data_IF_008032001776
#
_entry.id   IF_008032001776
#
_cell.length_a   1.000
_cell.length_b   1.000
_cell.length_c   1.000
_cell.angle_alpha   90.00
_cell.angle_beta   90.00
_cell.angle_gamma   90.00
#
_symmetry.space_group_name_H-M   'P 1'
#
loop_
_entity.id
_entity.type
_entity.pdbx_description
1 polymer ?
#
# COMPACT_ATOMS: atom_id res chain seq x y z
N UNK A 1 71.63 65.31 31.34
CA UNK A 1 71.08 64.23 31.33
C UNK A 1 69.56 63.92 30.57
N UNK A 2 70.27 63.55 29.33
CA UNK A 2 68.87 63.01 28.29
C UNK A 2 68.44 61.82 28.08
N UNK A 3 67.09 61.52 28.48
CA UNK A 3 66.24 60.78 28.39
C UNK A 3 65.77 60.12 26.60
N UNK A 4 66.08 59.50 26.65
CA UNK A 4 65.67 58.84 24.91
C UNK A 4 64.31 58.00 25.31
N UNK A 5 63.02 58.37 24.70
CA UNK A 5 62.33 57.86 24.89
C UNK A 5 62.18 57.09 23.70
N UNK A 6 61.93 55.50 23.82
CA UNK A 6 62.08 54.56 22.61
C UNK A 6 60.80 54.23 22.43
N UNK A 7 59.66 55.07 21.50
CA UNK A 7 58.08 54.23 21.20
C UNK A 7 58.52 53.19 20.27
N UNK A 8 58.11 52.29 21.15
CA UNK A 8 57.37 50.09 20.52
C UNK A 8 55.92 51.20 19.26
N UNK A 9 56.25 50.49 18.43
CA UNK A 9 55.05 50.15 17.10
C UNK A 9 54.61 49.82 17.39
N UNK A 10 53.76 48.78 17.74
CA UNK A 10 53.02 47.65 17.74
C UNK A 10 51.69 47.60 16.38
N UNK A 11 52.54 46.98 15.28
CA UNK A 11 51.98 46.56 14.10
C UNK A 11 50.55 45.90 14.55
N UNK A 12 49.50 45.97 14.61
CA UNK A 12 48.23 45.00 14.54
C UNK A 12 47.50 44.59 13.41
N UNK A 13 48.40 43.30 12.98
CA UNK A 13 47.95 42.57 12.01
C UNK A 13 46.60 42.28 12.14
N UNK A 14 45.45 42.62 11.93
CA UNK A 14 44.10 43.12 11.47
C UNK A 14 44.08 41.43 11.13
N UNK A 15 44.01 40.02 11.55
CA UNK A 15 43.66 38.95 10.48
C UNK A 15 42.20 39.25 10.12
N UNK A 16 41.69 39.79 8.93
CA UNK A 16 40.23 39.67 8.28
C UNK A 16 39.75 38.38 8.41
N UNK A 17 39.17 37.89 9.21
CA UNK A 17 37.98 36.73 9.60
C UNK A 17 37.15 37.02 7.83
N UNK A 18 37.52 36.32 6.82
CA UNK A 18 36.16 35.91 5.85
C UNK A 18 35.41 35.45 6.38
N UNK A 19 34.16 36.60 6.87
CA UNK A 19 32.92 35.97 7.19
C UNK A 19 32.32 35.30 6.12
N UNK A 20 33.05 33.86 5.84
CA UNK A 20 32.18 32.74 5.26
C UNK A 20 30.43 32.86 5.79
N UNK A 21 29.67 33.35 4.91
CA UNK A 21 28.11 33.14 5.54
C UNK A 21 27.54 31.47 5.63
N UNK A 22 27.27 30.87 7.04
CA UNK A 22 27.05 29.84 7.43
C UNK A 22 26.23 28.74 6.26
N UNK A 23 26.76 27.76 5.70
CA UNK A 23 26.52 27.00 4.86
C UNK A 23 24.92 26.86 4.88
N UNK A 24 24.30 26.51 3.67
CA UNK A 24 22.96 27.06 3.72
C UNK A 24 22.45 25.80 3.82
N UNK A 25 21.45 25.70 5.07
CA UNK A 25 20.95 23.83 5.48
C UNK A 25 20.00 23.55 4.09
N UNK A 26 20.47 22.12 3.91
CA UNK A 26 19.57 21.58 2.63
C UNK A 26 17.99 20.90 3.20
N UNK A 27 17.28 21.62 2.44
CA UNK A 27 15.98 21.36 2.83
C UNK A 27 15.23 21.01 1.60
N UNK A 28 14.08 19.80 2.23
CA UNK A 28 12.96 19.46 0.88
C UNK A 28 12.01 20.86 0.71
N UNK A 29 11.82 21.43 -0.85
CA UNK A 29 11.31 22.78 -0.73
C UNK A 29 9.64 21.94 -1.34
N UNK A 30 9.83 20.82 -2.53
CA UNK A 30 8.85 20.33 -2.44
C UNK A 30 8.87 19.17 -3.69
N UNK A 31 7.87 18.19 -3.80
CA UNK A 31 8.03 16.72 -4.09
C UNK A 31 6.88 16.61 -4.85
N UNK A 32 6.58 16.27 -5.87
CA UNK A 32 5.50 15.99 -6.74
C UNK A 32 5.62 14.73 -6.94
N UNK A 33 4.98 13.89 -7.73
CA UNK A 33 4.63 12.62 -8.42
C UNK A 33 4.28 13.55 -10.02
N UNK A 34 4.25 13.85 -10.74
CA UNK A 34 3.41 14.40 -11.79
C UNK A 34 3.32 15.77 -11.32
N UNK A 35 1.87 15.95 -11.35
CA UNK A 35 1.27 16.98 -11.05
C UNK A 35 0.75 17.48 -9.51
N UNK A 36 1.18 15.79 -9.23
CA UNK A 36 0.29 15.53 -7.35
C UNK A 36 1.23 15.91 -6.74
N UNK A 37 1.12 16.86 -5.70
CA UNK A 37 1.64 17.28 -4.30
C UNK A 37 2.23 16.34 -3.23
N UNK A 38 2.86 15.77 -3.29
CA UNK A 38 3.37 14.26 -2.06
C UNK A 38 3.91 15.16 -0.90
N UNK A 39 4.20 16.48 -0.64
CA UNK A 39 4.76 17.24 0.48
C UNK A 39 3.01 17.84 1.09
N UNK A 40 1.90 17.68 0.31
CA UNK A 40 1.15 17.75 1.47
C UNK A 40 1.00 17.44 3.05
N UNK A 41 -0.05 17.47 3.36
CA UNK A 41 -0.50 17.01 4.84
C UNK A 41 -1.10 15.83 4.97
N UNK A 42 -1.52 15.46 4.06
CA UNK A 42 -2.20 14.34 3.96
C UNK A 42 -1.35 13.69 2.86
N UNK A 43 -1.66 11.91 3.42
CA UNK A 43 -0.81 11.23 2.12
C UNK A 43 -1.80 11.22 0.71
N UNK A 44 -1.17 11.61 -0.31
CA UNK A 44 -2.18 11.91 -1.44
C UNK A 44 -2.76 10.42 -2.03
N UNK A 45 -3.38 10.47 -2.64
CA UNK A 45 -4.35 9.50 -3.50
C UNK A 45 -4.02 10.00 -5.03
N UNK A 46 -4.61 8.45 -5.86
CA UNK A 46 -4.63 8.65 -7.52
C UNK A 46 -3.44 9.04 -8.02
N UNK A 47 -2.26 8.86 -7.53
CA UNK A 47 -0.70 9.03 -8.19
C UNK A 47 -0.62 8.00 -9.54
N UNK A 48 -0.58 8.48 -10.52
CA UNK A 48 0.11 7.69 -11.65
C UNK A 48 0.83 6.82 -10.91
N UNK A 49 0.48 5.26 -11.91
CA UNK A 49 1.51 4.29 -11.29
C UNK A 49 2.96 4.13 -12.37
N UNK A 50 2.77 5.26 -13.39
CA UNK A 50 4.29 5.74 -14.37
C UNK A 50 4.64 6.93 -13.67
N UNK A 51 4.38 7.43 -12.99
CA UNK A 51 5.31 8.75 -12.61
C UNK A 51 6.37 8.76 -12.24
N UNK A 52 7.32 9.68 -12.82
CA UNK A 52 8.63 9.86 -11.75
C UNK A 52 8.37 10.90 -10.26
N UNK A 53 9.20 10.94 -9.97
CA UNK A 53 8.95 11.88 -8.44
C UNK A 53 9.95 12.54 -8.26
N UNK A 54 9.43 14.25 -8.24
CA UNK A 54 10.90 15.26 -8.90
C UNK A 54 10.40 15.91 -7.26
N UNK A 55 11.98 16.00 -6.35
CA UNK A 55 12.20 16.58 -5.29
C UNK A 55 13.01 18.04 -5.37
N UNK A 56 12.50 18.88 -5.14
CA UNK A 56 13.08 19.88 -5.33
C UNK A 56 13.52 20.74 -3.62
N UNK A 57 14.88 20.75 -3.36
CA UNK A 57 15.61 21.63 -2.43
C UNK A 57 16.02 22.47 -2.58
N UNK A 58 16.12 23.87 -1.30
CA UNK A 58 16.72 24.72 -0.75
C UNK A 58 17.98 24.89 -1.52
N UNK A 59 18.99 23.88 -1.91
CA UNK A 59 20.23 24.30 -2.42
C UNK A 59 20.67 23.34 -3.55
N UNK A 60 21.90 22.94 -4.24
CA UNK A 60 22.22 21.96 -5.19
C UNK A 60 22.72 20.75 -4.03
N UNK A 61 22.34 19.80 -4.82
CA UNK A 61 22.36 18.10 -4.03
C UNK A 61 23.77 18.01 -4.34
N UNK A 62 24.29 17.13 -3.78
CA UNK A 62 25.70 16.16 -4.23
C UNK A 62 24.77 15.29 -4.77
N UNK A 63 25.22 15.31 -6.32
CA UNK A 63 24.88 14.07 -6.90
C UNK A 63 25.73 12.65 -6.60
N UNK A 64 26.94 13.02 -6.21
CA UNK A 64 27.53 11.53 -5.30
C UNK A 64 26.28 11.14 -4.38
N UNK A 65 25.67 11.74 -3.81
CA UNK A 65 25.04 11.49 -2.25
C UNK A 65 23.69 10.88 -2.62
N UNK A 66 22.85 11.91 -3.94
CA UNK A 66 21.63 11.50 -4.02
C UNK A 66 21.21 9.70 -5.05
N UNK A 67 21.70 8.73 -4.32
CA UNK A 67 21.17 7.52 -5.31
C UNK A 67 20.34 6.47 -5.00
N UNK A 68 20.15 5.65 -5.08
CA UNK A 68 19.28 4.72 -4.81
C UNK A 68 19.69 3.65 -3.44
N UNK A 69 20.58 4.13 -2.97
CA UNK A 69 20.83 4.04 -1.45
C UNK A 69 20.29 4.41 -0.26
N UNK A 70 20.24 5.81 -0.80
CA UNK A 70 20.01 6.74 -0.18
C UNK A 70 18.35 7.35 0.07
N UNK A 71 18.27 7.13 -1.49
CA UNK A 71 16.43 7.30 -1.65
C UNK A 71 15.80 5.55 -1.78
N UNK A 72 14.47 5.29 -0.79
CA UNK A 72 14.32 4.41 -1.00
C UNK A 72 12.59 4.33 -1.49
N UNK A 73 12.00 3.38 -2.13
CA UNK A 73 10.37 3.60 -2.61
C UNK A 73 10.16 2.10 -1.93
N UNK A 74 9.13 2.29 -1.02
CA UNK A 74 8.88 0.33 -0.75
C UNK A 74 7.41 0.32 -0.60
N UNK A 75 6.71 -0.75 -0.78
CA UNK A 75 5.37 -0.92 -1.54
C UNK A 75 4.89 -1.46 0.35
N UNK A 76 3.93 -0.75 0.69
CA UNK A 76 3.67 -0.84 1.89
C UNK A 76 2.65 -2.36 2.70
N UNK A 77 2.39 -2.84 1.34
CA UNK A 77 1.67 -4.29 2.16
C UNK A 77 2.68 -5.85 2.46
N UNK A 78 3.83 -5.58 1.58
CA UNK A 78 5.11 -6.48 2.12
C UNK A 78 6.08 -6.45 1.98
N UNK A 79 6.12 -4.62 2.39
CA UNK A 79 7.73 -4.48 2.73
C UNK A 79 8.65 -4.18 1.85
N UNK A 80 8.05 -4.49 0.55
CA UNK A 80 8.76 -4.81 -0.97
C UNK A 80 9.62 -3.60 -1.23
N UNK A 81 11.28 -3.57 -1.31
CA UNK A 81 12.25 -2.73 -1.81
C UNK A 81 11.53 -2.69 -3.53
N UNK A 82 11.24 -1.52 -4.38
CA UNK A 82 10.55 -1.08 -5.81
C UNK A 82 12.45 -0.14 -5.94
N UNK A 83 12.99 -1.25 -7.02
CA UNK A 83 14.02 -0.64 -7.79
C UNK A 83 13.65 0.96 -8.38
N UNK A 84 14.44 1.84 -8.53
CA UNK A 84 14.23 3.25 -8.58
C UNK A 84 15.73 3.74 -9.26
N UNK A 85 15.53 4.42 -10.81
CA UNK A 85 16.64 5.41 -10.78
C UNK A 85 16.79 6.31 -10.32
N UNK A 86 17.94 7.07 -9.84
CA UNK A 86 17.86 8.66 -9.03
C UNK A 86 19.19 9.25 -10.20
N UNK A 87 18.06 10.48 -10.35
CA UNK A 87 19.35 11.21 -11.21
C UNK A 87 18.90 13.00 -10.68
N UNK A 88 19.68 13.79 -10.88
CA UNK A 88 20.44 14.89 -9.40
C UNK A 88 20.75 16.00 -11.17
N UNK A 89 20.12 17.01 -10.96
CA UNK A 89 20.34 18.27 -11.81
C UNK A 89 20.22 19.21 -10.50
N UNK A 90 21.38 20.21 -10.55
CA UNK A 90 21.53 21.22 -9.48
C UNK A 90 20.63 20.52 -8.52
N UNK A 91 19.66 21.84 -7.97
CA UNK A 91 18.78 21.30 -6.31
C UNK A 91 17.19 20.57 -6.68
N UNK A 92 17.65 19.66 -7.95
CA UNK A 92 16.21 19.35 -7.99
C UNK A 92 17.35 17.20 -8.24
N UNK A 93 16.19 16.92 -7.58
CA UNK A 93 16.35 14.85 -7.14
C UNK A 93 14.98 14.06 -8.31
N UNK A 94 15.46 13.95 -9.41
CA UNK A 94 14.17 13.06 -10.51
C UNK A 94 14.47 11.27 -9.70
N UNK A 95 13.34 10.54 -9.26
CA UNK A 95 13.22 9.69 -8.95
C UNK A 95 12.46 8.47 -9.57
N UNK A 96 13.12 7.49 -10.38
CA UNK A 96 11.76 6.56 -11.67
C UNK A 96 11.85 5.46 -11.23
N UNK A 97 10.93 4.70 -10.80
CA UNK A 97 10.72 3.42 -10.78
C UNK A 97 11.11 2.59 -12.00
N UNK A 98 11.73 1.71 -11.61
CA UNK A 98 12.24 0.91 -13.15
C UNK A 98 11.15 0.65 -13.72
N UNK A 99 10.11 -0.40 -12.77
CA UNK A 99 9.04 -0.63 -13.54
C UNK A 99 7.65 0.22 -12.92
N UNK A 100 6.82 0.17 -13.68
CA UNK A 100 5.39 0.65 -13.29
C UNK A 100 4.96 -0.04 -11.87
N UNK A 101 4.71 1.27 -11.15
CA UNK A 101 3.99 0.80 -9.68
C UNK A 101 2.57 -0.08 -9.70
N UNK A 102 2.14 -0.70 -9.09
CA UNK A 102 0.73 -1.66 -8.99
C UNK A 102 -0.07 -0.46 -8.29
N UNK A 103 -1.45 -0.91 -9.53
CA UNK A 103 -2.36 0.21 -9.24
C UNK A 103 -2.69 0.41 -7.74
N UNK A 104 -3.64 1.66 -7.03
CA UNK A 104 -4.37 1.20 -5.88
C UNK A 104 -3.48 0.82 -4.80
N UNK A 105 -2.56 0.96 -4.96
CA UNK A 105 -1.10 0.89 -3.71
C UNK A 105 -0.44 1.63 -2.91
N UNK A 106 -0.39 1.16 -1.82
CA UNK A 106 0.30 1.97 -0.87
C UNK A 106 1.92 1.89 -1.21
N UNK A 107 2.25 3.06 -1.25
CA UNK A 107 3.68 3.16 -1.10
C UNK A 107 3.89 4.40 -0.20
N UNK A 108 5.58 4.10 -0.04
CA UNK A 108 6.56 4.77 0.94
C UNK A 108 7.57 5.47 0.15
N UNK A 109 8.11 6.91 -0.40
CA UNK A 109 8.91 7.26 -0.95
C UNK A 109 9.99 7.81 0.34
N UNK A 110 11.21 7.42 0.91
CA UNK A 110 11.95 7.44 2.02
C UNK A 110 13.21 8.51 1.35
N UNK A 111 13.63 9.29 1.87
CA UNK A 111 15.18 10.26 2.03
C UNK A 111 15.92 10.46 2.59
N UNK A 112 16.81 9.66 2.57
CA UNK A 112 17.68 9.38 3.96
C UNK A 112 18.59 10.99 4.15
N UNK A 113 19.30 10.77 5.53
CA UNK A 113 20.32 12.31 6.24
C UNK A 113 21.21 11.69 5.38
N UNK A 114 21.59 11.09 4.88
CA UNK A 114 22.72 10.64 3.87
C UNK A 114 23.28 11.30 2.56
N UNK A 115 21.71 11.98 2.34
CA UNK A 115 22.00 12.51 1.19
C UNK A 115 22.45 14.34 1.34
N UNK A 116 23.42 15.40 0.85
CA UNK A 116 23.63 16.13 1.30
C UNK A 116 23.75 16.91 -0.16
N UNK A 117 24.05 18.60 0.52
CA UNK A 117 24.31 19.40 -0.62
C UNK A 117 25.42 19.39 -0.89
N UNK A 118 25.70 20.53 -1.99
CA UNK A 118 27.28 20.46 -2.65
C UNK A 118 28.40 21.19 -1.52
N UNK A 119 27.40 21.59 -0.42
CA UNK A 119 27.92 22.63 0.59
C UNK A 119 28.23 21.49 2.15
N UNK A 120 27.56 20.12 1.61
CA UNK A 120 28.41 19.27 2.51
C UNK A 120 27.09 19.66 3.98
N UNK A 121 25.86 19.79 3.67
CA UNK A 121 25.17 20.19 4.65
C UNK A 121 24.35 18.73 4.70
N UNK A 122 23.98 17.93 5.42
CA UNK A 122 23.24 17.42 5.17
C UNK A 122 21.63 17.23 5.34
N UNK A 123 20.47 16.18 4.81
CA UNK A 123 18.67 16.51 4.42
C UNK A 123 18.63 16.00 5.86
N UNK A 124 17.92 16.40 6.35
CA UNK A 124 16.96 15.81 7.63
C UNK A 124 15.75 14.64 6.54
N UNK A 125 16.06 13.18 7.58
CA UNK A 125 15.89 12.39 6.97
C UNK A 125 14.01 12.78 7.00
N UNK A 126 13.61 11.96 5.63
CA UNK A 126 12.06 12.19 5.60
C UNK A 126 11.37 11.39 5.10
N UNK A 127 10.31 10.64 5.26
CA UNK A 127 9.50 9.79 4.48
C UNK A 127 7.65 10.77 3.87
N UNK A 128 7.65 10.60 3.08
CA UNK A 128 5.86 10.08 2.02
C UNK A 128 5.61 9.27 1.96
N UNK A 129 4.06 9.04 2.21
CA UNK A 129 3.60 8.25 2.02
C UNK A 129 2.41 8.73 0.60
N UNK A 130 1.98 7.69 -0.53
CA UNK A 130 0.96 7.79 -1.56
C UNK A 130 0.18 6.75 -1.82
N UNK A 131 -0.56 6.45 -2.17
CA UNK A 131 -1.72 5.72 -3.24
C UNK A 131 -1.64 5.92 -4.47
N UNK A 132 -1.18 5.07 -5.56
CA UNK A 132 -1.24 4.56 -6.64
C UNK A 132 -3.00 5.02 -7.18
N UNK A 133 -3.02 5.56 -8.51
CA UNK A 133 -4.03 5.59 -9.08
C UNK A 133 -4.98 3.56 -9.67
N UNK A 134 -6.07 3.48 -9.71
CA UNK A 134 -6.72 2.44 -9.77
C UNK A 134 -7.47 1.70 -8.39
N UNK A 135 -7.28 0.17 -8.93
CA UNK A 135 -7.89 -0.59 -7.95
C UNK A 135 -7.26 -1.54 -7.51
N UNK A 136 -6.56 -2.13 -6.18
CA UNK A 136 -5.45 -2.87 -6.11
C UNK A 136 -6.22 -4.29 -6.40
N UNK A 137 -4.57 -4.60 -6.86
CA UNK A 137 -4.74 -5.99 -7.15
C UNK A 137 -3.76 -7.11 -6.22
N UNK A 138 -4.22 -7.54 -5.66
CA UNK A 138 -2.90 -8.66 -4.75
C UNK A 138 -2.23 -9.36 -5.92
N UNK A 139 -0.70 -9.48 -5.71
CA UNK A 139 -0.36 -10.36 -6.35
C UNK A 139 -0.51 -11.83 -6.09
N UNK A 140 -0.40 -12.59 -7.60
CA UNK A 140 -1.29 -14.35 -7.66
C UNK A 140 -2.56 -13.82 -7.45
N UNK A 141 -3.31 -12.81 -7.28
CA UNK A 141 -4.51 -13.04 -6.78
C UNK A 141 -5.48 -14.19 -8.55
N UNK A 142 -6.42 -15.26 -8.24
CA UNK A 142 -6.90 -15.91 -8.92
C UNK A 142 -8.34 -15.54 -9.31
N UNK A 143 -9.16 -14.85 -8.28
CA UNK A 143 -10.47 -15.18 -8.54
C UNK A 143 -10.86 -13.63 -7.52
N UNK A 144 -12.11 -12.90 -7.77
CA UNK A 144 -11.97 -11.88 -7.49
C UNK A 144 -14.00 -10.84 -7.43
N UNK A 145 -14.71 -11.33 -6.62
CA UNK A 145 -16.13 -11.12 -7.30
C UNK A 145 -16.54 -9.82 -5.72
N UNK A 146 -16.70 -8.81 -7.19
CA UNK A 146 -17.11 -7.42 -6.09
C UNK A 146 -18.62 -7.46 -5.69
N UNK A 147 -19.54 -8.02 -6.73
CA UNK A 147 -21.26 -7.82 -6.25
C UNK A 147 -21.85 -6.64 -6.77
N UNK A 148 -20.54 -6.16 -7.77
CA UNK A 148 -21.40 -5.12 -7.98
C UNK A 148 -22.75 -5.02 -9.03
N UNK A 149 -23.78 -5.28 -8.60
CA UNK A 149 -24.90 -5.65 -9.57
C UNK A 149 -24.96 -7.28 -10.16
N UNK A 150 -23.62 -8.21 -9.88
CA UNK A 150 -23.63 -9.72 -10.40
C UNK A 150 -22.54 -9.90 -9.80
N UNK A 151 -22.58 -11.04 -10.10
CA UNK A 151 -21.28 -12.62 -8.90
C UNK A 151 -20.28 -12.94 -10.21
N UNK A 152 -19.91 -11.84 -11.44
CA UNK A 152 -18.37 -11.90 -12.07
C UNK A 152 -17.58 -11.96 -11.69
N UNK A 153 -16.56 -13.02 -11.93
CA UNK A 153 -15.00 -13.11 -11.16
C UNK A 153 -14.81 -12.06 -12.35
N UNK A 154 -14.23 -10.45 -11.52
CA UNK A 154 -13.32 -9.51 -12.28
C UNK A 154 -11.75 -9.92 -12.69
N UNK A 155 -11.46 -11.43 -12.19
CA UNK A 155 -9.91 -11.49 -12.29
C UNK A 155 -9.74 -12.71 -13.32
N UNK A 156 -10.39 -14.36 -12.64
CA UNK A 156 -9.79 -14.86 -13.84
C UNK A 156 -11.48 -15.03 -14.61
N UNK A 157 -11.99 -16.43 -14.59
CA UNK A 157 -13.06 -17.20 -15.25
C UNK A 157 -13.88 -17.85 -14.26
N UNK A 158 -14.25 -17.85 -13.10
CA UNK A 158 -14.94 -18.30 -11.84
C UNK A 158 -16.15 -17.61 -11.90
N UNK A 159 -16.50 -17.54 -13.16
CA UNK A 159 -18.18 -16.58 -12.90
C UNK A 159 -19.28 -17.21 -12.83
N UNK A 160 -19.92 -16.65 -12.19
CA UNK A 160 -21.17 -17.73 -11.19
C UNK A 160 -21.84 -18.27 -12.68
N UNK A 161 -22.29 -19.80 -12.25
CA UNK A 161 -23.40 -20.38 -13.46
C UNK A 161 -24.65 -20.22 -12.96
N UNK A 162 -25.00 -19.62 -11.77
CA UNK A 162 -26.48 -19.30 -11.37
C UNK A 162 -26.72 -18.65 -10.10
N UNK A 163 -27.40 -17.44 -10.17
CA UNK A 163 -27.29 -16.58 -9.13
C UNK A 163 -29.00 -16.68 -8.62
N UNK A 164 -29.35 -17.66 -7.85
CA UNK A 164 -30.86 -17.38 -6.72
C UNK A 164 -31.10 -16.40 -6.06
N UNK A 165 -32.19 -16.14 -5.90
CA UNK A 165 -32.50 -15.47 -5.23
C UNK A 165 -31.64 -14.62 -4.50
N UNK A 166 -30.82 -13.84 -4.64
CA UNK A 166 -29.84 -12.66 -4.18
C UNK A 166 -30.46 -11.55 -4.85
N UNK A 167 -30.29 -10.55 -3.94
CA UNK A 167 -30.21 -8.93 -4.35
C UNK A 167 -28.92 -8.25 -4.05
N UNK A 168 -28.52 -6.88 -4.71
CA UNK A 168 -27.19 -6.12 -4.71
C UNK A 168 -27.49 -5.26 -3.82
N UNK A 169 -26.82 -5.10 -2.51
CA UNK A 169 -27.45 -3.82 -1.60
C UNK A 169 -26.05 -2.85 -1.64
N UNK A 170 -26.03 -1.94 -0.83
CA UNK A 170 -25.15 -0.52 -0.49
C UNK A 170 -24.25 -1.57 0.16
N UNK A 171 -23.09 -1.88 -0.30
CA UNK A 171 -22.28 -2.81 1.02
C UNK A 171 -21.63 -1.85 1.97
N UNK A 172 -20.29 -2.38 2.20
CA UNK A 172 -20.00 -2.08 4.23
C UNK A 172 -19.91 -0.48 4.15
N UNK A 173 -20.11 0.27 3.04
CA UNK A 173 -20.27 1.45 2.96
C UNK A 173 -20.13 2.10 1.41
N UNK A 174 -20.99 3.71 1.07
CA UNK A 174 -20.69 4.15 -0.15
C UNK A 174 -19.74 3.80 -0.63
N UNK A 175 -18.62 4.15 -0.59
CA UNK A 175 -17.47 4.35 -1.20
C UNK A 175 -16.86 2.74 -1.31
N UNK A 176 -17.27 1.57 -0.84
CA UNK A 176 -17.24 0.17 -0.92
C UNK A 176 -17.90 -0.60 -1.97
N UNK A 177 -18.75 0.68 -2.93
CA UNK A 177 -19.83 -0.35 -3.68
C UNK A 177 -20.99 -1.29 -3.21
N UNK A 178 -21.55 -2.35 -3.40
CA UNK A 178 -22.77 -3.11 -3.49
C UNK A 178 -21.76 -4.44 -2.72
N UNK A 179 -22.80 -5.35 -2.18
CA UNK A 179 -22.66 -6.53 -1.65
C UNK A 179 -23.58 -7.25 -2.10
N UNK A 180 -23.40 -8.98 -2.12
CA UNK A 180 -24.49 -9.35 -2.54
C UNK A 180 -25.54 -10.02 -1.26
N UNK A 181 -26.37 -9.70 -1.34
CA UNK A 181 -27.76 -10.00 -0.09
C UNK A 181 -28.18 -11.31 -0.27
N UNK A 182 -28.02 -12.19 0.73
CA UNK A 182 -29.16 -13.36 0.74
C UNK A 182 -30.06 -13.66 1.92
N UNK A 183 -31.19 -14.11 1.42
CA UNK A 183 -32.32 -14.03 2.08
C UNK A 183 -32.14 -15.44 3.51
N UNK A 184 -30.81 -15.99 3.38
CA UNK A 184 -30.85 -17.04 4.42
C UNK A 184 -31.62 -18.32 4.35
N UNK A 185 -32.42 -18.34 3.08
CA UNK A 185 -33.19 -19.45 3.23
C UNK A 185 -33.19 -20.13 1.51
N UNK A 186 -33.11 -19.83 0.88
CA UNK A 186 -32.98 -20.27 -0.77
C UNK A 186 -32.05 -19.45 -1.71
N UNK A 187 -31.49 -17.84 -1.24
CA UNK A 187 -29.94 -17.63 -2.11
C UNK A 187 -29.11 -18.36 -2.31
N UNK A 188 -28.24 -18.49 -3.36
CA UNK A 188 -27.84 -19.02 -3.35
C UNK A 188 -26.59 -18.21 -4.87
N UNK A 189 -25.22 -18.72 -5.08
CA UNK A 189 -24.46 -17.94 -6.27
C UNK A 189 -23.76 -19.21 -6.67
N UNK A 190 -23.95 -19.72 -7.40
CA UNK A 190 -23.18 -21.30 -7.67
C UNK A 190 -21.67 -20.78 -9.02
N UNK A 191 -20.73 -21.34 -8.20
CA UNK A 191 -19.67 -21.22 -8.81
C UNK A 191 -18.70 -22.36 -9.53
N UNK A 192 -18.77 -22.59 -11.05
CA UNK A 192 -18.69 -24.09 -11.49
C UNK A 192 -16.93 -24.11 -11.35
N UNK A 193 -16.24 -25.04 -11.07
CA UNK A 193 -14.64 -25.49 -11.11
C UNK A 193 -13.99 -24.40 -9.69
N UNK A 194 -14.86 -24.42 -8.84
CA UNK A 194 -14.51 -23.78 -7.13
C UNK A 194 -13.55 -24.73 -6.72
N UNK A 195 -13.43 -26.30 -7.13
CA UNK A 195 -12.55 -27.40 -6.89
C UNK A 195 -10.89 -26.56 -7.23
N UNK A 196 -11.23 -25.70 -8.59
CA UNK A 196 -9.24 -25.49 -8.95
C UNK A 196 -8.64 -24.18 -8.53
N UNK A 197 -9.83 -23.52 -7.27
CA UNK A 197 -9.04 -22.79 -6.36
C UNK A 197 -8.35 -22.82 -5.34
N UNK A 198 -8.44 -24.34 -4.85
CA UNK A 198 -8.42 -25.00 -3.85
C UNK A 198 -7.41 -26.12 -3.96
N UNK A 199 -7.02 -26.67 -5.32
CA UNK A 199 -6.02 -27.79 -5.68
C UNK A 199 -4.28 -27.23 -5.57
N UNK A 200 -3.88 -26.23 -4.88
CA UNK A 200 -2.84 -25.60 -4.65
C UNK A 200 -2.08 -25.90 -3.13
N UNK A 201 -1.03 -25.56 -3.16
CA UNK A 201 0.20 -26.19 -1.74
C UNK A 201 -0.54 -24.95 -0.40
N UNK A 202 -1.14 -23.21 -1.73
CA UNK A 202 -0.83 -22.71 -0.15
C UNK A 202 -1.83 -21.53 -1.13
N UNK A 203 -3.03 -21.14 -0.19
CA UNK A 203 -3.90 -20.08 -0.88
C UNK A 203 -4.08 -19.24 0.21
N UNK A 204 -4.70 -18.14 -0.05
CA UNK A 204 -5.10 -16.85 0.77
C UNK A 204 -6.64 -16.59 0.43
N UNK A 205 -7.57 -16.87 1.14
CA UNK A 205 -8.88 -16.48 1.19
C UNK A 205 -9.42 -15.04 1.87
N UNK A 206 -9.99 -14.10 1.44
CA UNK A 206 -10.17 -12.89 1.75
C UNK A 206 -11.64 -12.30 1.54
N UNK A 207 -12.71 -11.66 2.54
CA UNK A 207 -13.94 -11.42 1.99
C UNK A 207 -14.46 -10.93 3.72
N UNK A 208 -15.52 -10.12 3.59
CA UNK A 208 -16.38 -9.29 3.91
C UNK A 208 -17.43 -9.64 4.22
N UNK A 209 -17.95 -10.33 5.73
CA UNK A 209 -19.13 -10.63 5.87
C UNK A 209 -20.20 -10.19 6.41
N UNK A 210 -21.46 -9.56 6.79
CA UNK A 210 -22.51 -9.25 7.43
C UNK A 210 -23.75 -10.21 8.02
N UNK A 211 -23.35 -10.45 8.71
CA UNK A 211 -24.69 -11.30 9.38
C UNK A 211 -25.87 -10.96 10.48
N UNK A 212 -27.00 -10.73 10.28
CA UNK A 212 -28.12 -10.47 10.85
C UNK A 212 -27.97 -11.11 12.49
N UNK A 213 -28.39 -10.72 13.26
CA UNK A 213 -28.83 -11.26 14.87
C UNK A 213 -29.82 -12.13 15.16
N UNK A 214 -30.71 -11.96 14.26
CA UNK A 214 -32.17 -12.65 13.92
C UNK A 214 -31.25 -14.49 13.75
N UNK A 215 -32.20 -15.41 14.06
CA UNK A 215 -31.70 -16.50 14.29
C UNK A 215 -32.87 -17.03 13.18
N UNK A 216 -31.71 -18.42 12.51
CA UNK A 216 -32.28 -18.70 11.31
C UNK A 216 -33.13 -19.88 11.78
N UNK A 217 -34.02 -20.34 11.56
CA UNK A 217 -34.76 -22.09 11.49
C UNK A 217 -34.64 -22.83 10.38
N UNK A 218 -34.26 -23.81 10.77
CA UNK A 218 -34.59 -25.03 9.96
C UNK A 218 -35.58 -25.02 9.08
N UNK A 219 -36.41 -26.61 8.23
CA UNK A 219 -37.28 -26.71 8.26
C UNK A 219 -38.06 -27.51 9.13
N UNK A 220 -37.72 -27.73 10.71
CA UNK A 220 -38.20 -28.88 11.32
C UNK A 220 -38.33 -27.75 12.42
N UNK A 221 -37.56 -26.40 12.38
CA UNK A 221 -38.43 -25.19 13.46
C UNK A 221 -36.97 -25.57 14.14
N UNK A 222 -36.11 -26.05 14.21
CA UNK A 222 -34.67 -25.84 14.74
C UNK A 222 -33.77 -24.64 14.56
N UNK A 223 -33.00 -24.43 15.22
CA UNK A 223 -31.85 -23.27 15.08
C UNK A 223 -30.99 -23.77 14.16
N UNK A 224 -30.77 -23.00 12.71
CA UNK A 224 -29.94 -23.58 11.90
C UNK A 224 -28.50 -22.24 11.69
N UNK A 225 -27.73 -23.00 11.03
CA UNK A 225 -26.36 -22.08 10.94
C UNK A 225 -26.47 -21.47 9.54
N UNK A 226 -25.75 -20.52 9.36
CA UNK A 226 -25.73 -19.97 8.19
C UNK A 226 -24.45 -20.56 7.38
N UNK A 227 -24.40 -21.10 6.71
CA UNK A 227 -23.52 -21.83 5.56
C UNK A 227 -23.18 -20.62 4.63
N UNK A 228 -21.80 -19.61 4.50
CA UNK A 228 -21.84 -18.40 3.87
C UNK A 228 -21.01 -19.01 2.81
N UNK A 229 -20.06 -20.20 2.78
CA UNK A 229 -19.82 -20.46 1.49
C UNK A 229 -18.82 -21.69 1.42
N UNK A 230 -18.59 -22.37 0.71
CA UNK A 230 -18.20 -23.44 0.27
C UNK A 230 -17.14 -23.90 -1.01
N UNK A 231 -16.51 -24.18 -1.16
CA UNK A 231 -15.40 -24.58 -2.04
C UNK A 231 -15.04 -26.56 -2.09
N UNK A 232 -15.21 -26.77 -3.25
CA UNK A 232 -15.00 -28.10 -3.22
C UNK A 232 -15.76 -29.05 -2.49
N UNK A 233 -16.83 -28.93 -2.69
CA UNK A 233 -18.08 -29.67 -2.08
C UNK A 233 -17.68 -30.13 -0.52
N UNK A 234 -17.58 -31.88 -0.30
CA UNK A 234 -17.41 -32.09 0.76
C UNK A 234 -15.70 -32.30 1.03
N UNK A 235 -14.77 -32.59 0.36
CA UNK A 235 -13.65 -31.99 0.83
C UNK A 235 -12.72 -30.71 0.80
N UNK A 236 -13.52 -29.62 0.82
CA UNK A 236 -13.29 -28.30 0.25
C UNK A 236 -13.25 -27.43 1.98
N UNK A 237 -12.77 -26.24 1.95
CA UNK A 237 -13.41 -25.77 2.63
C UNK A 237 -15.16 -25.00 2.65
N UNK A 238 -15.21 -25.15 4.36
CA UNK A 238 -16.86 -24.69 4.47
C UNK A 238 -16.49 -23.63 5.47
N UNK A 239 -17.23 -22.27 5.40
CA UNK A 239 -17.10 -21.12 5.99
C UNK A 239 -18.48 -21.26 6.76
N UNK A 240 -18.39 -21.63 7.76
CA UNK A 240 -20.02 -21.42 8.38
C UNK A 240 -20.51 -20.50 9.95
N UNK A 241 -21.53 -20.10 9.85
CA UNK A 241 -21.71 -19.45 11.20
C UNK A 241 -23.09 -20.28 11.76
N UNK A 242 -22.65 -20.81 13.19
CA UNK A 242 -23.82 -21.83 13.80
C UNK A 242 -24.73 -20.94 14.36
N UNK A 243 -25.79 -21.86 14.47
CA UNK A 243 -26.74 -20.58 14.91
C UNK A 243 -26.82 -20.57 16.40
N UNK A 244 -26.33 -21.26 17.53
CA UNK A 244 -26.41 -20.91 18.83
C UNK A 244 -25.25 -20.66 19.49
N UNK A 245 -24.06 -19.76 18.18
CA UNK A 245 -23.00 -19.83 19.15
C UNK A 245 -22.16 -18.37 17.92
N UNK A 246 -21.82 -17.43 18.70
CA UNK A 246 -21.49 -16.13 18.94
C UNK A 246 -19.94 -16.54 18.15
N UNK A 247 -19.35 -17.38 17.12
CA UNK A 247 -17.96 -17.80 16.76
C UNK A 247 -18.16 -18.35 15.15
N UNK A 248 -17.53 -18.18 14.66
CA UNK A 248 -17.40 -18.47 12.97
C UNK A 248 -16.46 -20.09 12.80
N UNK A 249 -17.12 -20.82 12.05
CA UNK A 249 -16.19 -21.81 12.18
C UNK A 249 -16.30 -21.56 10.85
N UNK A 250 -14.80 -22.36 10.28
CA UNK A 250 -13.65 -22.88 9.09
C UNK A 250 -13.08 -24.46 9.45
N UNK A 251 -14.14 -25.11 8.68
CA UNK A 251 -14.23 -26.13 8.44
C UNK A 251 -13.42 -26.66 6.56
N UNK A 252 -12.31 -27.48 7.15
CA UNK A 252 -10.93 -27.76 6.03
C UNK A 252 -11.15 -29.56 5.90
N UNK A 253 -11.43 -30.17 4.81
CA UNK A 253 -11.30 -32.04 4.79
C UNK A 253 -9.78 -31.80 4.04
N UNK A 254 -9.20 -32.23 4.18
CA UNK A 254 -7.64 -33.17 3.75
C UNK A 254 -7.96 -34.47 3.33
N UNK A 255 -7.78 -34.66 2.17
CA UNK A 255 -7.21 -36.87 2.07
C UNK A 255 -5.94 -36.94 2.58
N UNK A 256 -5.07 -37.49 3.49
CA UNK A 256 -3.85 -37.80 3.43
C UNK A 256 -3.24 -38.71 2.69
N UNK A 257 -2.08 -38.37 2.28
CA UNK A 257 -1.09 -39.73 0.91
C UNK A 257 -1.45 -41.24 1.22
N UNK A 258 -2.31 -41.01 2.90
CA UNK A 258 -2.16 -42.47 2.71
C UNK A 258 -3.28 -43.43 2.47
N UNK A 259 -4.86 -42.38 2.13
CA UNK A 259 -5.81 -42.94 1.97
C UNK A 259 -6.79 -42.43 3.40
N UNK A 260 -6.56 -41.50 4.16
CA UNK A 260 -6.98 -41.50 5.21
C UNK A 260 -7.78 -40.65 6.16
#
# INVERSE_FOLDING_TARGET
MSLIFLGLIFAFLSCSKDDDAPPVALSLQGLTAGAIDLNAATSPSNVPADASFTATFSTDVDPATANSSNVTLTRDYDDADIPVNVTTSGNTVTITPVETLGEGTLYELSLSSAIMSTGGQALPALSRTFTTEGTFVPAGQVAYWNFEDNADDQVGNYNASDVVDVTYVEGRSATFGKAASFNGNTSIIEIPNGDDLIDVSDYTLSFWVKTNSEGHLNVDENPAGHFVMGLGGAHGIQFEIPADYAWVKFATQYEFADGT
#
